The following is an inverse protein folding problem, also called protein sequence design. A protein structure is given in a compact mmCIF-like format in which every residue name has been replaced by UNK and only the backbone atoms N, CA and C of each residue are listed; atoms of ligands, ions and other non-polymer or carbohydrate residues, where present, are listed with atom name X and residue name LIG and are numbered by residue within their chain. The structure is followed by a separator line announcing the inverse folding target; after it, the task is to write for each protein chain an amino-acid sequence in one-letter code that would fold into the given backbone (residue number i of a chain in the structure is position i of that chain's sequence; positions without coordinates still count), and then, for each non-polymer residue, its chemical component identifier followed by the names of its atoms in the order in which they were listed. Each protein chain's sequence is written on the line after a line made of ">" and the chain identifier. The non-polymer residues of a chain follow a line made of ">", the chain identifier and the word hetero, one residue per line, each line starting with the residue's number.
data_IF_565914722916
#
_entry.id   IF_565914722916
#
_cell.length_a   1.000
_cell.length_b   1.000
_cell.length_c   1.000
_cell.angle_alpha   90.00
_cell.angle_beta   90.00
_cell.angle_gamma   90.00
#
_symmetry.space_group_name_H-M   'P 1'
#
loop_
_entity.id
_entity.type
_entity.pdbx_description
1 polymer ?
#
# COMPACT_ATOMS: atom_id res chain seq x y z
N UNK A 1 -10.77 -55.67 -21.90
CA UNK A 1 -11.22 -54.07 -21.65
C UNK A 1 -10.47 -54.13 -20.40
N UNK A 2 -9.33 -52.62 -20.71
CA UNK A 2 -8.76 -52.67 -19.11
C UNK A 2 -9.02 -51.51 -18.90
N UNK A 3 -9.22 -51.34 -17.94
CA UNK A 3 -8.96 -50.00 -16.65
C UNK A 3 -8.08 -49.26 -16.86
N UNK A 4 -8.08 -47.96 -16.86
CA UNK A 4 -6.60 -47.00 -16.95
C UNK A 4 -6.91 -45.71 -15.67
N UNK A 5 -6.73 -46.44 -14.19
CA UNK A 5 -5.47 -45.31 -13.70
C UNK A 5 -4.06 -45.07 -13.07
N UNK A 6 -3.62 -44.27 -14.29
CA UNK A 6 -2.04 -44.32 -13.56
C UNK A 6 -1.88 -43.36 -12.91
N UNK A 7 -1.94 -44.18 -11.51
CA UNK A 7 -1.01 -43.34 -9.72
C UNK A 7 0.45 -43.44 -10.06
N UNK A 8 1.69 -42.49 -10.43
CA UNK A 8 2.52 -43.19 -10.06
C UNK A 8 3.01 -43.00 -8.33
N UNK A 9 3.52 -44.15 -7.86
CA UNK A 9 3.86 -44.11 -6.35
C UNK A 9 5.37 -44.05 -6.76
N UNK A 10 5.60 -43.01 -5.85
CA UNK A 10 6.88 -42.73 -4.69
C UNK A 10 7.15 -43.66 -4.13
N UNK A 11 8.49 -44.14 -3.99
CA UNK A 11 8.78 -45.03 -2.49
C UNK A 11 9.26 -44.31 -1.14
N UNK A 12 9.27 -45.13 -0.12
CA UNK A 12 8.99 -44.95 1.22
C UNK A 12 10.46 -45.79 1.26
N UNK A 13 10.87 -44.97 2.20
CA UNK A 13 12.52 -45.98 3.03
C UNK A 13 13.90 -45.28 3.06
N UNK A 14 14.06 -44.51 3.72
CA UNK A 14 15.29 -44.98 5.06
C UNK A 14 15.28 -44.33 6.16
N UNK A 15 15.20 -44.46 7.25
CA UNK A 15 15.10 -44.50 9.02
C UNK A 15 16.38 -44.00 9.25
N UNK A 16 17.30 -42.85 9.29
CA UNK A 16 18.68 -42.79 10.05
C UNK A 16 18.15 -41.95 11.32
N UNK A 17 18.22 -42.52 12.71
CA UNK A 17 17.92 -42.41 13.89
C UNK A 17 18.87 -41.62 14.32
N UNK A 18 18.65 -40.62 15.28
CA UNK A 18 19.81 -39.81 16.13
C UNK A 18 18.91 -38.64 16.87
N UNK A 19 18.80 -38.95 17.91
CA UNK A 19 18.38 -38.51 19.26
C UNK A 19 19.57 -37.58 19.50
N UNK A 20 18.60 -36.08 19.42
CA UNK A 20 19.38 -35.61 20.99
C UNK A 20 18.61 -34.10 20.86
N UNK A 21 17.54 -33.50 21.34
CA UNK A 21 16.77 -33.02 22.88
C UNK A 21 17.44 -31.13 22.17
N UNK A 22 16.12 -30.61 21.57
CA UNK A 22 15.69 -29.93 21.77
C UNK A 22 14.06 -29.22 21.81
N UNK A 23 13.35 -29.44 22.59
CA UNK A 23 11.69 -29.22 22.46
C UNK A 23 11.56 -28.05 21.77
N UNK A 24 10.35 -27.59 21.10
CA UNK A 24 10.12 -26.36 20.97
C UNK A 24 8.44 -26.04 21.09
N UNK A 25 8.68 -26.30 22.89
CA UNK A 25 7.47 -25.34 23.35
C UNK A 25 7.19 -24.29 23.40
N UNK A 26 7.64 -23.36 22.67
CA UNK A 26 6.99 -21.99 22.35
C UNK A 26 6.18 -21.49 20.76
N UNK A 27 6.06 -22.17 20.21
CA UNK A 27 5.10 -21.95 18.83
C UNK A 27 3.54 -22.04 18.98
N UNK A 28 2.81 -23.01 20.00
CA UNK A 28 1.95 -23.35 19.62
C UNK A 28 0.88 -22.68 20.43
N UNK A 29 1.22 -21.51 21.73
CA UNK A 29 0.58 -21.20 22.40
C UNK A 29 0.72 -19.56 21.91
N UNK A 30 1.09 -19.04 20.88
CA UNK A 30 1.06 -17.71 20.77
C UNK A 30 -0.64 -17.89 19.44
N UNK A 31 -0.42 -18.68 19.01
CA UNK A 31 -2.03 -18.98 17.72
C UNK A 31 -3.20 -18.91 18.46
N UNK A 32 -3.46 -19.23 19.68
CA UNK A 32 -4.61 -19.53 20.44
C UNK A 32 -5.35 -18.20 21.29
N UNK A 33 -4.27 -17.48 21.59
CA UNK A 33 -4.11 -15.84 22.24
C UNK A 33 -5.47 -15.05 21.18
N UNK A 34 -5.01 -15.04 19.68
CA UNK A 34 -5.51 -14.39 19.31
C UNK A 34 -7.29 -14.11 18.66
N UNK A 35 -7.93 -15.21 19.46
CA UNK A 35 -9.11 -15.61 18.97
C UNK A 35 -10.50 -15.19 19.76
N UNK A 36 -10.25 -14.93 21.19
CA UNK A 36 -11.79 -14.58 22.00
C UNK A 36 -10.97 -13.28 22.69
N UNK A 37 -11.28 -12.44 23.11
CA UNK A 37 -11.33 -12.00 23.87
C UNK A 37 -10.43 -11.45 25.44
N UNK A 38 -9.27 -11.88 24.95
CA UNK A 38 -7.65 -11.70 25.73
C UNK A 38 -7.75 -10.08 25.92
N UNK A 39 -7.49 -9.59 27.10
CA UNK A 39 -7.76 -8.50 27.58
C UNK A 39 -6.19 -7.38 27.34
N UNK A 40 -6.40 -6.81 26.53
CA UNK A 40 -5.52 -5.53 26.10
C UNK A 40 -4.04 -5.59 26.81
N UNK A 41 -4.18 -6.20 28.11
CA UNK A 41 -2.63 -6.07 28.90
C UNK A 41 -2.10 -7.75 28.86
N UNK A 42 -2.91 -8.59 28.28
CA UNK A 42 -2.18 -10.32 27.77
C UNK A 42 -1.81 -9.56 26.15
N UNK A 43 -2.40 -8.84 25.13
CA UNK A 43 -2.28 -8.53 24.20
C UNK A 43 -0.91 -7.82 24.10
N UNK A 44 -0.78 -7.16 25.49
CA UNK A 44 0.68 -6.46 25.28
C UNK A 44 2.13 -7.24 26.14
N UNK A 45 1.82 -8.30 26.63
CA UNK A 45 3.13 -9.10 27.63
C UNK A 45 2.99 -10.01 25.91
N UNK A 46 2.26 -10.50 25.35
CA UNK A 46 2.84 -11.45 24.23
C UNK A 46 3.41 -10.46 23.05
N UNK A 47 3.37 -9.56 22.83
CA UNK A 47 3.81 -8.54 21.90
C UNK A 47 5.36 -8.22 22.32
N UNK A 48 5.77 -8.05 23.64
CA UNK A 48 6.71 -7.76 24.23
C UNK A 48 8.16 -8.96 24.26
N UNK A 49 7.33 -10.27 24.79
CA UNK A 49 7.96 -11.49 24.88
C UNK A 49 8.45 -12.12 23.61
N UNK A 50 7.94 -11.60 22.26
CA UNK A 50 7.99 -11.87 20.79
C UNK A 50 9.45 -11.31 20.35
N UNK A 51 10.29 -10.49 21.44
CA UNK A 51 11.52 -9.50 20.86
C UNK A 51 12.73 -10.71 20.34
N UNK A 52 13.09 -10.84 19.13
CA UNK A 52 14.30 -11.33 19.17
C UNK A 52 15.48 -10.63 19.36
N UNK A 53 16.67 -10.07 19.80
CA UNK A 53 17.47 -10.02 19.50
C UNK A 53 18.37 -9.76 18.44
N UNK A 54 18.39 -9.35 17.45
CA UNK A 54 19.44 -9.41 16.01
C UNK A 54 20.53 -8.32 16.19
N UNK A 55 21.48 -9.06 16.41
CA UNK A 55 23.05 -8.89 16.28
C UNK A 55 23.13 -7.86 15.34
N UNK A 56 23.68 -6.50 15.53
CA UNK A 56 24.47 -6.08 14.28
C UNK A 56 25.95 -6.40 13.94
N UNK A 57 26.49 -6.67 12.45
CA UNK A 57 27.32 -7.05 12.16
C UNK A 57 28.62 -5.12 12.13
N UNK A 58 29.49 -5.78 12.78
CA UNK A 58 30.62 -4.61 12.78
C UNK A 58 30.95 -3.73 11.19
N UNK A 59 30.72 -2.27 11.63
CA UNK A 59 31.61 -1.64 10.25
C UNK A 59 33.03 -1.90 10.07
N UNK A 60 33.02 -2.86 8.72
CA UNK A 60 34.33 -2.90 8.40
C UNK A 60 35.14 -1.87 7.55
N UNK A 61 36.21 -1.85 7.19
CA UNK A 61 36.62 -0.38 6.56
C UNK A 61 36.36 -0.64 5.33
N UNK A 62 36.02 1.05 4.57
CA UNK A 62 35.49 1.44 3.35
C UNK A 62 36.22 0.74 2.09
N UNK A 63 34.91 -0.07 1.92
CA UNK A 63 35.21 -0.85 0.53
C UNK A 63 34.75 0.62 -0.54
N UNK A 64 34.63 0.53 -1.97
CA UNK A 64 33.88 1.39 -2.52
C UNK A 64 32.33 0.79 -2.71
N UNK A 65 31.92 1.85 -2.23
CA UNK A 65 30.31 1.67 -2.45
C UNK A 65 29.56 1.07 -3.46
N UNK A 66 29.38 -0.51 -3.08
CA UNK A 66 28.57 -1.45 -4.12
C UNK A 66 27.43 -0.75 -4.73
N UNK A 67 27.65 -1.59 -6.02
CA UNK A 67 26.68 -0.73 -7.13
C UNK A 67 25.11 -1.14 -6.45
N UNK A 68 24.54 -1.61 -5.80
CA UNK A 68 23.42 -1.70 -5.15
C UNK A 68 23.33 -0.56 -3.79
N UNK A 69 24.24 -0.71 -3.29
CA UNK A 69 24.46 0.98 -2.16
C UNK A 69 24.34 2.50 -3.00
N UNK A 70 25.32 2.29 -4.57
CA UNK A 70 25.18 3.34 -4.97
C UNK A 70 23.42 3.82 -5.33
N UNK A 71 22.63 2.79 -6.13
CA UNK A 71 21.55 2.77 -6.49
C UNK A 71 20.78 3.33 -5.07
N UNK A 72 20.82 2.68 -3.88
CA UNK A 72 20.02 3.16 -2.84
C UNK A 72 19.86 4.81 -2.58
N UNK A 73 21.54 4.92 -2.58
CA UNK A 73 22.16 6.32 -2.50
C UNK A 73 21.35 7.21 -3.51
N UNK A 74 21.25 7.25 -4.63
CA UNK A 74 20.85 7.70 -5.79
C UNK A 74 19.06 8.25 -5.86
N UNK A 75 18.29 7.09 -5.35
CA UNK A 75 17.12 6.82 -4.72
C UNK A 75 16.52 7.84 -3.84
N UNK A 76 17.67 7.82 -3.18
CA UNK A 76 17.00 8.18 -1.53
C UNK A 76 17.70 10.37 -1.40
N UNK A 77 18.52 10.37 -2.52
CA UNK A 77 18.58 11.86 -3.04
C UNK A 77 17.60 12.29 -3.87
N UNK A 78 16.98 11.51 -4.55
CA UNK A 78 15.44 11.67 -5.26
C UNK A 78 14.36 11.97 -4.77
N UNK A 79 14.56 11.16 -3.23
CA UNK A 79 13.70 11.13 -2.32
C UNK A 79 12.21 10.29 -2.81
N UNK A 80 12.99 9.33 -3.59
CA UNK A 80 12.22 8.14 -3.69
C UNK A 80 11.59 7.43 -2.67
N UNK A 81 10.57 6.56 -2.55
CA UNK A 81 9.26 5.62 -1.70
C UNK A 81 11.06 4.73 -1.83
N UNK A 82 10.71 4.16 -0.38
CA UNK A 82 11.14 2.99 0.24
C UNK A 82 10.91 1.46 -1.25
N UNK A 83 9.51 2.04 -1.13
CA UNK A 83 8.38 1.01 -1.77
C UNK A 83 8.86 0.53 -3.77
N UNK A 84 9.29 2.43 -4.38
CA UNK A 84 10.00 2.11 -5.59
C UNK A 84 11.61 1.83 -5.44
N UNK A 85 12.23 2.48 -4.21
CA UNK A 85 13.82 1.42 -4.18
C UNK A 85 13.81 0.15 -4.11
N UNK A 86 13.05 -0.66 -3.30
CA UNK A 86 13.04 -1.71 -3.29
C UNK A 86 12.31 -2.65 -5.06
N UNK A 87 11.68 -2.04 -5.52
CA UNK A 87 11.29 -2.25 -7.03
C UNK A 87 12.51 -2.16 -7.86
N UNK A 88 12.88 -0.93 -7.84
CA UNK A 88 14.40 -0.69 -9.16
C UNK A 88 15.30 -1.45 -8.27
N UNK A 89 15.65 -1.54 -7.21
CA UNK A 89 16.82 -3.07 -6.91
C UNK A 89 16.22 -4.37 -7.44
N UNK A 90 15.02 -5.15 -7.24
CA UNK A 90 14.50 -6.10 -7.77
C UNK A 90 14.54 -5.60 -9.14
N UNK A 91 14.05 -5.23 -10.23
CA UNK A 91 14.49 -4.97 -11.44
C UNK A 91 15.96 -4.88 -12.11
N UNK A 92 17.07 -3.93 -11.61
CA UNK A 92 18.28 -4.19 -11.71
C UNK A 92 18.96 -5.62 -11.27
N UNK A 93 18.50 -6.43 -10.17
CA UNK A 93 19.23 -7.43 -10.05
C UNK A 93 18.75 -8.54 -10.84
N UNK A 94 17.61 -8.41 -11.76
CA UNK A 94 16.61 -9.12 -12.48
C UNK A 94 17.26 -9.15 -13.85
N UNK A 95 17.82 -7.69 -13.88
CA UNK A 95 18.64 -7.70 -15.47
C UNK A 95 19.66 -8.45 -15.24
N UNK A 96 20.54 -8.05 -14.15
CA UNK A 96 22.23 -8.31 -13.92
C UNK A 96 22.34 -9.86 -14.17
N UNK A 97 21.19 -10.52 -13.48
CA UNK A 97 21.02 -12.07 -13.47
C UNK A 97 20.94 -12.59 -15.27
N UNK A 98 19.85 -11.65 -15.71
CA UNK A 98 19.27 -12.54 -17.30
C UNK A 98 20.79 -11.92 -17.72
N UNK A 99 21.87 -11.10 -17.92
CA UNK A 99 23.16 -11.29 -18.96
C UNK A 99 24.18 -11.59 -17.53
N UNK A 100 24.19 -12.63 -17.15
CA UNK A 100 24.66 -13.85 -16.77
C UNK A 100 25.63 -13.31 -15.88
N UNK A 101 25.07 -12.23 -14.68
CA UNK A 101 25.88 -11.60 -13.69
C UNK A 101 26.77 -10.82 -14.11
N UNK A 102 26.94 -10.39 -15.65
CA UNK A 102 27.92 -9.12 -15.81
C UNK A 102 27.97 -7.73 -15.16
N UNK A 103 28.32 -7.19 -14.64
CA UNK A 103 28.30 -5.89 -14.70
C UNK A 103 27.43 -5.04 -15.55
N UNK A 104 26.78 -3.80 -14.99
CA UNK A 104 25.86 -2.92 -16.04
C UNK A 104 26.71 -1.66 -16.57
N UNK A 105 27.77 -1.19 -16.16
CA UNK A 105 28.51 -0.50 -16.83
C UNK A 105 28.96 -1.35 -18.55
N UNK A 106 29.03 -2.49 -18.10
CA UNK A 106 29.38 -3.40 -19.14
C UNK A 106 28.61 -3.59 -20.59
N UNK A 107 27.52 -3.38 -20.12
CA UNK A 107 26.22 -3.62 -20.98
C UNK A 107 25.26 -2.04 -21.38
N UNK A 108 24.52 -2.35 -22.35
CA UNK A 108 24.10 -1.14 -23.25
C UNK A 108 22.98 -1.44 -23.83
N UNK A 109 22.46 -0.66 -24.67
CA UNK A 109 21.35 -1.01 -25.96
C UNK A 109 21.14 -1.79 -25.80
N UNK A 110 21.97 -3.18 -26.62
CA UNK A 110 21.30 -4.46 -27.15
C UNK A 110 21.05 -4.96 -26.10
N UNK A 111 21.26 -5.17 -24.70
CA UNK A 111 21.56 -5.95 -23.47
C UNK A 111 20.14 -5.79 -22.96
N UNK A 112 19.95 -4.02 -22.49
CA UNK A 112 18.27 -3.11 -22.15
C UNK A 112 17.54 -3.83 -23.16
N UNK A 113 17.40 -3.69 -24.49
CA UNK A 113 16.15 -4.24 -25.53
C UNK A 113 15.85 -5.49 -25.45
N UNK A 114 17.15 -6.49 -25.08
CA UNK A 114 16.90 -7.91 -25.22
C UNK A 114 16.17 -8.37 -24.04
N UNK A 115 16.67 -7.69 -23.03
CA UNK A 115 15.29 -8.07 -21.61
C UNK A 115 14.51 -7.31 -21.56
N UNK A 116 14.02 -6.49 -22.06
CA UNK A 116 12.85 -5.76 -22.19
C UNK A 116 12.10 -6.85 -23.26
N UNK A 117 12.29 -7.20 -24.13
CA UNK A 117 12.04 -8.04 -25.48
C UNK A 117 11.45 -9.47 -24.73
N UNK A 118 12.78 -9.94 -23.39
CA UNK A 118 12.55 -11.45 -23.28
C UNK A 118 11.45 -11.08 -21.68
N UNK A 119 11.16 -10.01 -21.60
CA UNK A 119 9.80 -10.19 -20.60
C UNK A 119 8.56 -10.06 -21.32
N UNK A 120 8.43 -9.14 -22.43
CA UNK A 120 6.67 -9.12 -23.19
C UNK A 120 7.18 -10.67 -23.90
N UNK A 121 8.14 -11.06 -24.53
CA UNK A 121 7.83 -12.46 -25.26
C UNK A 121 7.47 -13.55 -24.49
N UNK A 122 8.58 -13.71 -23.70
CA UNK A 122 9.08 -15.16 -22.76
C UNK A 122 8.18 -15.18 -21.80
N UNK A 123 8.15 -13.61 -21.09
CA UNK A 123 7.56 -13.78 -19.72
C UNK A 123 6.01 -12.91 -19.62
N UNK A 124 5.83 -12.57 -20.96
CA UNK A 124 4.47 -12.29 -21.26
C UNK A 124 3.84 -11.57 -19.61
N UNK A 125 4.52 -10.21 -19.83
CA UNK A 125 4.08 -9.81 -18.69
C UNK A 125 3.40 -8.49 -19.12
N UNK A 126 2.67 -7.85 -18.25
CA UNK A 126 1.77 -6.76 -18.72
C UNK A 126 2.79 -5.43 -18.85
N UNK A 127 2.10 -4.65 -19.75
CA UNK A 127 3.02 -3.29 -20.50
C UNK A 127 3.55 -2.49 -19.35
N UNK A 128 2.30 -2.04 -18.26
CA UNK A 128 2.98 -1.70 -16.97
C UNK A 128 4.05 -2.17 -16.49
N UNK A 129 4.41 -3.22 -16.32
CA UNK A 129 5.53 -4.29 -15.88
C UNK A 129 6.46 -3.47 -16.52
N UNK A 130 6.64 -4.05 -17.91
CA UNK A 130 7.72 -3.58 -18.69
C UNK A 130 7.98 -2.30 -19.04
N UNK A 131 7.49 -1.32 -18.77
CA UNK A 131 7.59 -0.38 -18.13
C UNK A 131 8.17 0.25 -16.96
N UNK A 132 7.97 -0.27 -15.86
CA UNK A 132 8.25 -0.27 -14.83
C UNK A 132 10.05 -0.76 -15.01
N UNK A 133 10.14 -2.27 -14.97
CA UNK A 133 11.73 -2.54 -15.51
C UNK A 133 12.67 -1.54 -16.43
N UNK A 134 11.90 -0.70 -17.04
CA UNK A 134 12.11 0.11 -18.18
C UNK A 134 12.69 1.33 -17.50
N UNK A 135 11.68 2.07 -16.77
CA UNK A 135 11.93 3.14 -15.72
C UNK A 135 13.27 2.17 -14.91
N UNK A 136 12.96 1.66 -14.34
CA UNK A 136 14.14 1.00 -13.50
C UNK A 136 15.76 1.27 -13.63
N UNK A 137 15.69 1.00 -15.30
CA UNK A 137 17.22 0.73 -16.11
C UNK A 137 17.57 2.49 -16.46
N UNK A 138 16.59 2.87 -16.79
CA UNK A 138 16.83 4.27 -17.16
C UNK A 138 17.58 5.06 -16.20
N UNK A 139 16.79 4.70 -14.94
CA UNK A 139 17.52 5.34 -13.38
C UNK A 139 18.60 4.65 -13.36
N UNK A 140 18.97 3.60 -13.37
CA UNK A 140 20.50 2.75 -13.28
C UNK A 140 21.61 3.72 -13.74
N UNK A 141 20.89 3.88 -15.59
CA UNK A 141 22.14 4.58 -16.03
C UNK A 141 22.59 5.95 -16.19
N UNK A 142 21.11 6.73 -15.89
CA UNK A 142 21.35 7.98 -15.75
C UNK A 142 21.81 8.32 -14.69
N UNK A 143 21.37 7.65 -13.28
CA UNK A 143 21.36 8.49 -12.50
C UNK A 143 22.22 7.72 -11.09
N UNK A 144 22.87 6.73 -11.40
CA UNK A 144 23.92 6.11 -10.71
C UNK A 144 25.45 5.56 -11.43
N UNK A 145 24.94 5.46 -12.78
CA UNK A 145 25.84 5.07 -13.58
C UNK A 145 26.94 6.18 -14.32
N UNK A 146 25.56 7.51 -14.65
CA UNK A 146 26.11 8.69 -15.08
C UNK A 146 26.69 8.51 -16.94
N UNK A 147 25.71 7.51 -17.46
CA UNK A 147 26.34 7.04 -18.74
C UNK A 147 24.73 8.05 -19.30
N UNK A 148 25.32 7.92 -20.19
CA UNK A 148 24.50 9.01 -21.43
C UNK A 148 23.88 8.02 -22.35
N UNK A 149 22.42 7.38 -22.32
CA UNK A 149 21.47 6.53 -23.99
C UNK A 149 20.91 7.42 -24.16
N UNK A 150 21.20 8.12 -25.71
CA UNK A 150 20.28 8.61 -26.11
C UNK A 150 19.57 8.13 -26.84
N UNK A 151 19.69 7.21 -27.20
CA UNK A 151 18.43 5.88 -27.87
C UNK A 151 17.55 5.90 -27.33
N UNK A 152 17.90 5.75 -25.45
CA UNK A 152 16.94 5.02 -24.20
C UNK A 152 15.70 6.29 -24.53
N UNK A 153 16.10 7.32 -25.31
CA UNK A 153 14.52 8.20 -25.71
C UNK A 153 13.31 7.82 -26.44
N UNK A 154 14.36 6.78 -27.59
CA UNK A 154 13.60 6.19 -28.75
C UNK A 154 13.04 5.17 -28.60
N UNK A 155 13.16 4.40 -26.94
CA UNK A 155 12.37 2.94 -26.70
C UNK A 155 11.40 2.97 -26.50
N UNK A 156 10.11 3.18 -27.13
CA UNK A 156 9.16 2.72 -27.34
C UNK A 156 8.15 2.24 -26.08
N UNK A 157 7.86 2.96 -25.14
CA UNK A 157 6.95 2.27 -24.12
C UNK A 157 5.95 1.50 -24.55
N UNK A 158 5.81 0.62 -23.94
CA UNK A 158 5.17 -0.60 -24.15
C UNK A 158 3.82 0.21 -23.83
N UNK A 159 2.27 0.33 -25.29
CA UNK A 159 1.45 0.82 -25.24
C UNK A 159 0.56 0.12 -23.85
N UNK A 160 -0.14 0.82 -23.10
CA UNK A 160 -0.92 0.79 -22.29
C UNK A 160 -2.33 0.53 -23.04
N UNK A 161 -3.53 -0.47 -22.75
CA UNK A 161 -4.30 -0.60 -22.87
C UNK A 161 -5.67 0.49 -21.50
N UNK A 162 -6.49 1.46 -22.36
CA UNK A 162 -7.40 2.08 -21.12
C UNK A 162 -8.49 0.94 -21.15
N UNK A 163 -8.29 0.89 -19.38
CA UNK A 163 -8.89 0.37 -18.91
C UNK A 163 -10.32 1.19 -18.29
N UNK A 164 -11.18 0.71 -18.36
CA UNK A 164 -12.04 1.60 -16.91
C UNK A 164 -12.22 0.97 -16.23
N UNK A 165 -12.20 1.82 -14.77
CA UNK A 165 -12.23 1.20 -13.44
C UNK A 165 -13.33 0.82 -13.48
N UNK A 166 -13.64 -0.38 -12.78
CA UNK A 166 -14.80 -1.15 -12.29
C UNK A 166 -15.05 -0.26 -10.56
N UNK A 167 -16.67 0.00 -10.56
CA UNK A 167 -17.49 0.72 -10.31
C UNK A 167 -18.30 0.03 -9.42
N UNK A 168 -18.53 -0.40 -8.49
CA UNK A 168 -19.59 -0.83 -7.45
C UNK A 168 -21.05 0.29 -7.60
N UNK A 169 -21.92 -0.61 -7.58
CA UNK A 169 -23.25 0.33 -7.70
C UNK A 169 -23.48 0.42 -5.73
N UNK A 170 -23.98 1.52 -5.44
CA UNK A 170 -24.16 1.77 -3.93
C UNK A 170 -24.78 0.87 -3.08
N UNK A 171 -25.87 -0.05 -3.83
CA UNK A 171 -26.17 -1.74 -3.25
C UNK A 171 -24.43 -2.21 -3.14
N UNK A 172 -24.04 -2.78 -3.88
CA UNK A 172 -22.81 -3.23 -4.30
C UNK A 172 -21.67 -2.91 -3.08
N UNK A 173 -21.83 -1.73 -2.81
CA UNK A 173 -20.68 -1.29 -2.05
C UNK A 173 -21.25 -1.61 -0.23
N UNK A 174 -22.90 -1.13 -0.53
CA UNK A 174 -23.65 -1.60 1.39
C UNK A 174 -23.16 -3.16 1.16
N UNK A 175 -23.03 -3.87 0.12
CA UNK A 175 -23.84 -5.73 0.71
C UNK A 175 -22.34 -5.76 1.12
N UNK A 176 -20.53 -5.18 0.77
CA UNK A 176 -19.51 -5.63 0.78
C UNK A 176 -19.07 -5.16 2.03
N UNK A 177 -19.57 -3.60 2.63
CA UNK A 177 -19.29 -3.30 3.60
C UNK A 177 -20.49 -4.06 4.73
N UNK A 178 -21.36 -4.46 4.76
CA UNK A 178 -22.35 -5.36 5.67
C UNK A 178 -21.33 -6.63 6.23
N UNK A 179 -20.61 -6.94 4.94
CA UNK A 179 -19.75 -8.49 5.48
C UNK A 179 -18.24 -8.22 6.08
N UNK A 180 -17.98 -6.59 5.94
CA UNK A 180 -17.05 -6.08 7.00
C UNK A 180 -16.91 -5.91 8.46
N UNK A 181 -15.89 -6.36 9.49
CA UNK A 181 -16.32 -5.59 10.50
C UNK A 181 -14.93 -5.20 11.54
N UNK A 182 -15.28 -4.57 12.39
CA UNK A 182 -13.92 -3.55 13.08
C UNK A 182 -13.61 -2.55 12.40
N UNK A 183 -11.75 -2.82 12.49
CA UNK A 183 -11.26 -1.89 11.84
C UNK A 183 -11.22 -1.68 9.92
N UNK A 184 -11.00 -3.14 9.82
CA UNK A 184 -11.61 -3.06 8.13
C UNK A 184 -12.64 -2.12 7.71
N UNK A 185 -13.47 -2.77 8.42
CA UNK A 185 -14.99 -1.74 7.72
C UNK A 185 -14.80 -0.67 7.94
N UNK A 186 -14.25 -0.08 9.14
CA UNK A 186 -14.41 1.59 9.27
C UNK A 186 -13.28 1.84 8.29
N UNK A 187 -11.86 1.29 7.85
CA UNK A 187 -11.08 1.65 6.91
C UNK A 187 -11.87 2.02 5.51
N UNK A 188 -12.48 0.65 4.86
CA UNK A 188 -13.24 0.89 3.70
C UNK A 188 -14.37 1.83 4.28
N UNK A 189 -15.38 2.33 4.86
CA UNK A 189 -16.34 3.11 4.72
C UNK A 189 -15.50 4.76 4.59
N UNK A 190 -14.09 4.57 5.16
CA UNK A 190 -13.04 5.98 4.44
C UNK A 190 -12.78 6.11 3.08
N UNK A 191 -12.17 4.80 2.89
CA UNK A 191 -11.84 4.58 1.42
C UNK A 191 -13.46 5.46 0.64
N UNK A 192 -14.57 5.01 1.14
CA UNK A 192 -15.35 4.75 0.00
C UNK A 192 -15.90 6.41 0.04
N UNK A 193 -16.58 6.92 1.25
CA UNK A 193 -16.86 8.05 1.80
C UNK A 193 -15.53 9.45 1.76
N UNK A 194 -14.75 9.06 2.00
CA UNK A 194 -13.61 10.60 1.69
C UNK A 194 -12.67 10.58 0.49
N UNK A 195 -12.93 9.47 0.14
CA UNK A 195 -12.30 9.04 -1.17
C UNK A 195 -10.89 8.86 -1.20
N UNK A 196 -10.25 8.40 0.15
CA UNK A 196 -9.00 8.16 0.53
C UNK A 196 -8.46 6.60 -0.55
N UNK A 197 -7.16 7.01 -0.50
CA UNK A 197 -6.23 6.27 -1.41
C UNK A 197 -6.07 5.33 -0.19
N UNK A 198 -5.60 3.75 0.13
CA UNK A 198 -5.71 3.09 0.90
C UNK A 198 -4.34 3.33 1.78
N UNK A 199 -3.29 3.72 1.26
CA UNK A 199 -1.85 4.46 2.40
C UNK A 199 -2.58 5.99 3.03
N UNK A 200 -3.15 6.64 2.25
CA UNK A 200 -3.53 7.58 3.23
C UNK A 200 -4.27 7.38 4.03
N UNK A 201 -5.43 6.33 3.91
CA UNK A 201 -6.30 5.54 5.24
C UNK A 201 -5.32 5.12 6.35
N UNK A 202 -4.42 4.64 5.74
CA UNK A 202 -3.50 4.19 6.74
C UNK A 202 -1.98 4.98 7.40
N UNK A 203 -2.34 6.13 6.97
CA UNK A 203 -0.99 7.16 7.01
C UNK A 203 -1.97 7.99 7.97
N UNK A 204 -3.44 8.01 8.42
CA UNK A 204 -4.08 9.07 9.04
C UNK A 204 -3.41 9.15 10.30
N UNK A 205 -2.99 10.70 10.47
CA UNK A 205 -2.67 10.71 12.27
C UNK A 205 -3.67 11.06 12.70
N UNK A 206 -4.07 11.18 14.46
CA UNK A 206 -5.03 11.83 14.94
C UNK A 206 -5.49 13.27 14.67
N UNK A 207 -4.17 14.12 14.85
CA UNK A 207 -4.26 15.66 14.32
C UNK A 207 -4.92 15.55 13.12
N UNK A 208 -5.25 14.73 11.95
CA UNK A 208 -6.05 15.14 10.74
C UNK A 208 -7.35 14.59 10.37
N UNK A 209 -7.48 14.11 11.80
CA UNK A 209 -9.12 14.23 11.85
C UNK A 209 -9.26 15.56 12.64
N UNK A 210 -10.65 16.13 11.93
CA UNK A 210 -11.13 17.36 12.61
C UNK A 210 -12.76 16.91 12.57
N UNK A 211 -13.43 16.59 13.41
CA UNK A 211 -14.60 16.24 13.91
C UNK A 211 -15.68 17.69 13.89
N UNK A 212 -15.09 18.91 14.10
CA UNK A 212 -15.87 19.81 14.34
C UNK A 212 -15.87 20.09 12.97
N UNK A 213 -15.21 20.25 12.08
CA UNK A 213 -15.39 20.63 10.36
C UNK A 213 -15.45 19.72 9.62
N UNK A 214 -16.07 18.63 10.03
CA UNK A 214 -15.65 17.67 9.60
C UNK A 214 -14.96 16.84 8.43
N UNK A 215 -13.78 17.34 8.45
CA UNK A 215 -12.82 17.36 7.65
C UNK A 215 -11.63 16.11 7.81
N UNK A 216 -10.68 15.60 6.99
CA UNK A 216 -10.00 14.72 7.23
C UNK A 216 -8.74 15.44 5.89
N UNK A 217 -7.65 15.79 6.75
CA UNK A 217 -6.15 16.59 6.26
C UNK A 217 -5.30 15.03 5.48
N UNK A 218 -5.57 15.23 4.37
CA UNK A 218 -4.60 14.00 3.69
C UNK A 218 -3.07 14.59 3.31
N UNK A 219 -2.22 14.38 4.31
CA UNK A 219 -0.71 14.83 4.47
C UNK A 219 0.13 13.79 3.18
N UNK A 220 0.70 14.38 2.45
CA UNK A 220 2.20 14.46 1.75
C UNK A 220 1.55 13.08 0.26
N UNK A 221 -0.15 13.56 -0.49
CA UNK A 221 -0.72 12.51 -0.92
C UNK A 221 0.32 12.33 -2.46
N UNK A 222 0.11 11.72 -3.23
CA UNK A 222 0.93 11.68 -4.46
C UNK A 222 1.20 12.76 -4.93
N UNK A 223 2.74 13.47 -4.62
CA UNK A 223 3.23 14.37 -5.37
C UNK A 223 3.64 15.20 -4.02
N UNK A 224 3.49 14.83 -2.63
CA UNK A 224 3.90 15.65 -2.04
C UNK A 224 3.10 17.09 -1.63
N UNK A 225 1.99 17.06 -1.99
CA UNK A 225 0.84 17.96 -1.78
C UNK A 225 -0.49 17.36 -0.59
N UNK A 226 -0.54 18.23 0.10
CA UNK A 226 -1.52 18.43 1.44
C UNK A 226 -2.85 18.30 0.58
N UNK A 227 -4.30 17.38 1.46
CA UNK A 227 -5.45 18.09 0.53
C UNK A 227 -6.35 17.95 1.90
N UNK A 228 -7.30 18.75 1.44
CA UNK A 228 -8.78 18.41 2.15
C UNK A 228 -9.37 17.40 1.88
N UNK A 229 -10.29 16.67 2.32
CA UNK A 229 -11.64 15.74 2.29
C UNK A 229 -12.85 15.82 3.32
N UNK A 230 -13.60 15.27 3.04
CA UNK A 230 -14.99 15.35 3.95
C UNK A 230 -14.84 14.53 4.90
N UNK A 231 -15.27 14.31 6.12
CA UNK A 231 -15.19 13.28 7.02
C UNK A 231 -16.70 12.98 7.15
N UNK A 232 -16.92 11.82 7.07
CA UNK A 232 -18.31 11.21 6.64
C UNK A 232 -18.88 10.97 7.98
N UNK A 233 -20.13 11.35 8.01
CA UNK A 233 -20.98 11.42 9.12
C UNK A 233 -21.31 10.09 9.80
N UNK A 234 -21.44 9.35 9.09
CA UNK A 234 -21.48 7.71 9.18
C UNK A 234 -20.46 7.16 9.66
N UNK A 235 -19.48 7.26 9.86
CA UNK A 235 -17.99 7.08 10.48
C UNK A 235 -17.66 7.21 11.91
N UNK A 236 -18.46 8.83 11.92
CA UNK A 236 -17.96 9.59 13.72
C UNK A 236 -17.89 8.40 14.45
N UNK A 237 -19.49 8.01 15.06
CA UNK A 237 -19.31 7.50 15.83
C UNK A 237 -18.74 6.24 16.52
N UNK A 238 -18.11 5.41 15.08
CA UNK A 238 -17.49 4.36 15.02
C UNK A 238 -15.98 4.30 15.28
N UNK A 239 -15.58 5.95 14.48
CA UNK A 239 -14.59 6.52 14.61
C UNK A 239 -13.97 7.02 16.21
N UNK A 240 -14.59 7.62 16.41
CA UNK A 240 -14.59 8.27 17.75
C UNK A 240 -14.25 7.07 18.80
N UNK A 241 -15.21 5.67 19.08
CA UNK A 241 -15.04 4.71 19.91
C UNK A 241 -13.78 4.13 19.63
N UNK A 242 -13.03 3.89 18.19
CA UNK A 242 -11.99 3.53 17.57
C UNK A 242 -10.63 4.03 18.26
N UNK A 243 -10.59 5.83 17.93
CA UNK A 243 -9.58 6.24 18.66
C UNK A 243 -9.44 6.62 20.25
N UNK A 244 -10.46 6.30 20.88
CA UNK A 244 -10.49 6.29 22.36
C UNK A 244 -9.80 4.83 22.41
N UNK A 245 -9.77 3.96 22.09
CA UNK A 245 -9.37 2.32 22.03
C UNK A 245 -8.33 2.97 21.87
N UNK A 246 -7.56 3.01 20.93
CA UNK A 246 -6.43 3.49 19.93
C UNK A 246 -5.38 4.56 21.40
N UNK A 247 -6.36 5.32 21.84
CA UNK A 247 -5.52 6.50 23.07
C UNK A 247 -5.04 5.51 24.23
N UNK A 248 -6.15 4.67 25.19
CA UNK A 248 -5.84 3.60 25.64
C UNK A 248 -4.61 2.74 25.71
N UNK A 249 -4.79 1.88 24.40
CA UNK A 249 -3.71 1.85 23.79
C UNK A 249 -2.44 2.32 23.89
N UNK A 250 -2.26 3.40 23.59
CA UNK A 250 -1.22 4.54 23.59
C UNK A 250 -0.52 4.76 24.88
N UNK A 251 -1.30 4.88 25.40
CA UNK A 251 -1.07 5.80 27.22
C UNK A 251 -0.78 3.90 27.84
N UNK A 252 -0.98 3.03 27.31
CA UNK A 252 -0.37 1.67 27.79
C UNK A 252 1.27 1.20 26.92
N UNK A 253 1.20 1.92 25.93
CA UNK A 253 3.01 2.15 25.35
C UNK A 253 3.58 2.88 26.34
N UNK A 254 3.49 3.89 26.18
CA UNK A 254 4.09 5.47 27.04
C UNK A 254 4.15 4.39 28.47
N UNK A 255 3.56 3.38 29.43
CA UNK A 255 3.60 3.76 30.75
C UNK A 255 5.12 2.23 30.41
N UNK A 256 5.06 1.40 29.76
CA UNK A 256 5.89 0.32 28.94
C UNK A 256 7.40 0.79 28.29
N UNK A 257 7.71 2.26 28.11
CA UNK A 257 8.45 2.59 27.84
C UNK A 257 8.75 2.91 26.05
N UNK A 258 7.63 2.38 25.33
CA UNK A 258 7.17 2.72 24.04
C UNK A 258 6.35 3.62 23.54
N UNK A 259 5.51 3.86 22.61
CA UNK A 259 4.62 4.93 22.33
C UNK A 259 5.40 5.40 21.43
N UNK A 260 6.50 5.04 20.83
CA UNK A 260 6.96 6.35 20.03
C UNK A 260 6.33 6.17 18.17
N UNK A 261 6.49 7.03 18.00
CA UNK A 261 6.38 7.23 15.98
C UNK A 261 7.12 7.69 15.56
N UNK A 262 7.61 7.36 14.10
CA UNK A 262 8.37 7.70 13.71
C UNK A 262 7.60 8.81 12.47
N UNK A 263 8.25 10.04 12.75
CA UNK A 263 8.01 11.74 12.18
C UNK A 263 9.56 11.84 10.69
N UNK A 264 8.46 12.62 10.09
CA UNK A 264 9.43 12.89 9.34
C UNK A 264 10.92 13.30 9.93
N UNK A 265 12.19 12.81 9.42
CA UNK A 265 13.31 13.78 10.12
C UNK A 265 13.62 14.55 10.38
N UNK A 266 13.13 16.04 9.69
CA UNK A 266 13.50 17.40 9.70
C UNK A 266 11.99 17.85 10.96
N UNK A 267 10.96 16.51 11.16
CA UNK A 267 10.10 17.16 12.49
C UNK A 267 11.04 16.55 13.54
N UNK A 268 11.22 15.34 13.20
CA UNK A 268 12.19 14.27 14.14
C UNK A 268 12.92 15.59 14.87
N UNK A 269 13.84 16.26 13.91
CA UNK A 269 14.57 17.07 14.43
C UNK A 269 14.44 18.48 15.24
N UNK A 270 13.21 18.57 15.04
CA UNK A 270 12.47 20.13 15.34
C UNK A 270 11.64 19.81 16.42
N UNK A 271 11.14 18.69 17.01
CA UNK A 271 10.56 18.48 17.83
C UNK A 271 10.62 16.74 18.23
N UNK A 272 11.84 16.78 19.46
CA UNK A 272 12.58 15.27 19.58
C UNK A 272 10.99 14.83 19.96
N UNK A 273 10.38 14.81 20.95
CA UNK A 273 9.61 14.37 21.81
C UNK A 273 7.78 13.96 21.20
N UNK A 274 8.04 14.62 20.13
CA UNK A 274 6.44 14.43 19.03
C UNK A 274 6.44 13.48 18.56
N UNK A 275 7.37 12.27 18.28
CA UNK A 275 6.62 10.83 18.50
C UNK A 275 6.08 10.54 19.45
N UNK A 276 5.93 10.74 20.23
CA UNK A 276 5.20 10.42 21.80
C UNK A 276 3.71 10.88 21.80
N UNK A 277 3.83 11.92 21.41
CA UNK A 277 2.34 13.02 21.32
C UNK A 277 0.94 12.19 21.07
N UNK A 278 0.36 12.05 21.27
CA UNK A 278 -1.24 11.59 21.38
C UNK A 278 -1.67 12.28 19.61
N UNK A 279 -1.40 13.24 19.06
CA UNK A 279 -1.68 13.81 18.11
C UNK A 279 -0.91 13.66 16.48
N UNK A 280 0.06 12.98 16.91
CA UNK A 280 0.78 12.54 15.64
C UNK A 280 0.92 10.91 15.90
N UNK A 281 0.12 10.14 17.00
CA UNK A 281 -0.23 8.77 16.31
C UNK A 281 -1.06 8.22 15.47
N UNK A 282 -1.03 7.00 15.07
CA UNK A 282 -1.72 6.66 13.63
C UNK A 282 -3.00 6.94 14.86
N UNK A 283 -4.22 6.54 13.74
CA UNK A 283 -5.74 6.44 13.96
C UNK A 283 -5.95 5.35 13.36
N UNK A 284 -5.30 4.17 12.58
CA UNK A 284 -5.18 2.74 12.56
C UNK A 284 -3.66 2.08 12.60
N UNK A 285 -2.96 2.19 14.56
CA UNK A 285 -2.30 1.38 14.73
C UNK A 285 -2.00 0.12 14.41
N UNK A 286 -0.99 -0.72 13.91
CA UNK A 286 -0.55 -2.22 13.83
C UNK A 286 -0.75 -1.99 15.68
N UNK A 287 -1.00 -3.53 15.12
CA UNK A 287 -0.73 -4.31 16.55
C UNK A 287 0.59 -4.63 16.95
N UNK A 288 1.79 -4.67 16.08
CA UNK A 288 3.01 -5.16 16.52
C UNK A 288 3.55 -3.96 16.69
N UNK A 289 5.02 -3.88 17.98
CA UNK A 289 5.55 -3.06 17.76
C UNK A 289 7.05 -3.18 16.73
N UNK A 290 7.53 -2.51 16.57
CA UNK A 290 8.94 -2.74 15.49
C UNK A 290 10.24 -1.88 16.89
N UNK A 291 11.45 -2.26 16.71
CA UNK A 291 12.71 -1.26 17.25
C UNK A 291 13.34 -1.12 16.28
N UNK A 292 13.26 0.50 17.02
CA UNK A 292 14.27 0.83 15.91
C UNK A 292 15.77 1.00 16.53
N UNK A 293 16.41 0.49 15.37
CA UNK A 293 17.38 -0.02 15.63
C UNK A 293 18.64 1.03 15.89
N UNK A 294 18.50 2.41 15.42
CA UNK A 294 19.49 3.45 15.42
C UNK A 294 19.31 4.18 16.78
N UNK A 295 18.13 3.81 17.95
CA UNK A 295 17.76 4.24 18.72
C UNK A 295 17.25 3.66 19.84
N UNK A 296 16.93 2.76 19.49
CA UNK A 296 16.41 1.16 20.67
C UNK A 296 14.86 1.78 20.73
N UNK A 297 14.47 2.26 20.36
CA UNK A 297 13.01 2.98 20.83
C UNK A 297 11.85 2.36 20.11
N UNK A 298 10.81 1.42 20.60
CA UNK A 298 9.88 0.64 20.74
C UNK A 298 8.69 1.74 20.21
N UNK A 299 8.41 1.21 18.65
CA UNK A 299 7.54 1.87 17.87
C UNK A 299 6.15 1.30 17.37
N UNK A 300 5.09 2.09 17.30
CA UNK A 300 3.80 1.12 16.21
C UNK A 300 4.08 1.79 14.92
N UNK A 301 3.74 0.60 13.69
CA UNK A 301 3.59 1.62 12.82
C UNK A 301 1.94 1.80 12.53
N UNK A 302 1.60 1.93 11.33
CA UNK A 302 0.67 2.11 10.31
C UNK A 302 -0.03 0.62 10.48
N UNK A 303 -1.71 0.65 10.34
CA UNK A 303 -2.34 -0.80 10.30
C UNK A 303 -1.74 -1.07 8.54
N UNK A 304 -0.94 -2.77 8.96
CA UNK A 304 -0.59 -2.61 7.20
C UNK A 304 -1.64 -2.94 6.20
N UNK A 305 -1.39 -2.39 4.72
CA UNK A 305 -2.57 -2.42 4.13
C UNK A 305 -3.17 -3.66 3.56
N UNK A 306 -2.36 -4.79 3.20
CA UNK A 306 -2.67 -6.32 3.89
C UNK A 306 -3.78 -6.76 4.44
N UNK A 307 -4.16 -6.34 5.60
CA UNK A 307 -4.98 -6.08 6.60
C UNK A 307 -6.19 -5.84 5.79
N UNK A 308 -6.78 -4.81 5.07
CA UNK A 308 -7.79 -4.00 4.38
C UNK A 308 -7.62 -5.00 2.96
N UNK A 309 -6.80 -5.11 2.39
CA UNK A 309 -7.18 -6.04 0.92
C UNK A 309 -7.51 -7.23 1.12
N UNK A 310 -6.94 -8.08 2.52
CA UNK A 310 -7.66 -9.54 2.88
C UNK A 310 -9.00 -9.28 3.35
N UNK A 311 -9.30 -8.75 4.07
CA UNK A 311 -11.22 -7.84 4.19
C UNK A 311 -11.71 -7.84 3.56
N UNK A 312 -11.05 -7.18 2.31
CA UNK A 312 -11.83 -6.59 1.13
C UNK A 312 -12.14 -8.17 0.54
N UNK A 313 -11.01 -8.70 0.01
CA UNK A 313 -11.26 -9.88 -0.50
C UNK A 313 -11.87 -10.99 0.19
N UNK A 314 -12.26 -11.35 1.06
CA UNK A 314 -12.52 -12.39 1.98
C UNK A 314 -14.35 -11.55 2.06
N UNK A 315 -14.55 -10.47 1.90
CA UNK A 315 -16.01 -9.79 2.14
C UNK A 315 -16.90 -10.13 0.59
N UNK A 316 -15.50 -10.06 -0.72
CA UNK A 316 -16.13 -9.98 -1.94
C UNK A 316 -16.34 -11.74 -1.83
N UNK A 317 -15.72 -12.87 -1.37
CA UNK A 317 -15.97 -13.90 -1.75
C UNK A 317 -17.37 -14.42 -0.78
N UNK A 318 -17.55 -13.66 0.10
CA UNK A 318 -18.77 -14.15 1.06
C UNK A 318 -20.07 -13.38 0.20
N UNK A 319 -20.28 -12.95 -0.60
CA UNK A 319 -21.16 -12.03 -1.98
C UNK A 319 -21.22 -12.16 -3.26
N UNK A 320 -21.93 -12.94 -3.54
CA UNK A 320 -22.33 -13.87 -5.08
C UNK A 320 -21.86 -12.86 -6.02
N UNK A 321 -21.38 -12.07 -5.76
CA UNK A 321 -20.97 -10.73 -6.50
C UNK A 321 -20.33 -10.94 -7.62
N UNK A 322 -20.41 -10.90 -9.17
CA UNK A 322 -19.32 -11.10 -9.98
C UNK A 322 -18.26 -10.21 -10.25
N UNK A 323 -18.50 -8.62 -10.15
CA UNK A 323 -17.49 -7.81 -9.91
C UNK A 323 -16.03 -8.28 -9.39
N UNK A 324 -14.78 -7.84 -9.62
CA UNK A 324 -13.81 -7.72 -9.02
C UNK A 324 -13.48 -6.70 -7.99
N UNK A 325 -13.60 -6.55 -6.81
CA UNK A 325 -14.09 -5.33 -6.09
C UNK A 325 -11.94 -5.74 -5.21
N UNK A 326 -11.36 -4.29 -5.02
CA UNK A 326 -10.26 -3.66 -4.78
C UNK A 326 -10.72 -2.63 -3.35
N UNK A 327 -9.48 -2.54 -2.65
CA UNK A 327 -9.36 -0.82 -2.31
C UNK A 327 -9.75 -0.14 -2.97
N UNK A 328 -9.46 0.05 -4.01
CA UNK A 328 -9.18 0.86 -5.03
C UNK A 328 -10.67 1.17 -6.10
N UNK A 329 -11.20 0.18 -5.93
CA UNK A 329 -12.52 0.14 -6.57
C UNK A 329 -13.30 0.80 -5.55
N UNK A 330 -13.71 1.14 -3.83
CA UNK A 330 -14.31 1.87 -3.06
C UNK A 330 -14.09 3.77 -3.52
N UNK A 331 -12.89 4.06 -3.68
CA UNK A 331 -12.83 5.44 -3.94
C UNK A 331 -12.74 5.53 -5.86
N UNK A 332 -13.02 4.69 -6.81
CA UNK A 332 -13.61 4.63 -8.05
C UNK A 332 -14.78 5.08 -7.73
N UNK A 333 -15.64 3.84 -6.90
CA UNK A 333 -17.57 4.43 -6.85
C UNK A 333 -17.18 5.51 -5.90
N UNK A 334 -16.83 6.03 -5.19
CA UNK A 334 -16.98 7.61 -4.84
C UNK A 334 -16.66 8.46 -5.88
N UNK A 335 -15.88 8.11 -6.64
CA UNK A 335 -15.62 9.24 -7.94
C UNK A 335 -16.66 9.71 -8.55
N UNK A 336 -17.15 8.45 -8.90
CA UNK A 336 -18.08 8.30 -10.20
C UNK A 336 -19.71 8.47 -8.81
N UNK A 337 -19.97 8.18 -7.84
CA UNK A 337 -21.45 8.55 -7.34
C UNK A 337 -21.37 9.89 -6.79
N UNK A 338 -20.29 10.93 -6.31
CA UNK A 338 -20.36 12.54 -6.53
C UNK A 338 -20.89 12.79 -7.82
N UNK A 339 -20.38 12.25 -9.00
CA UNK A 339 -20.59 12.86 -10.45
C UNK A 339 -21.57 12.65 -10.84
N UNK A 340 -22.51 11.54 -10.36
CA UNK A 340 -24.06 10.92 -10.60
C UNK A 340 -24.61 11.40 -9.65
N UNK A 341 -24.30 12.28 -8.21
CA UNK A 341 -24.59 13.25 -7.93
C UNK A 341 -25.09 14.70 -8.50
N UNK A 342 -24.05 15.19 -9.56
CA UNK A 342 -24.15 16.12 -10.00
C UNK A 342 -23.17 17.21 -9.41
N UNK A 343 -22.05 16.16 -8.50
CA UNK A 343 -20.86 17.34 -8.33
C UNK A 343 -19.94 17.73 -9.78
N UNK A 344 -19.77 19.05 -9.25
CA UNK A 344 -19.01 18.84 -10.55
C UNK A 344 -17.10 18.31 -10.67
N UNK A 345 -16.45 17.75 -11.63
CA UNK A 345 -15.23 17.46 -11.73
C UNK A 345 -14.42 17.89 -11.50
N UNK A 346 -14.05 19.42 -11.39
CA UNK A 346 -13.23 20.00 -10.39
C UNK A 346 -13.09 19.62 -9.11
N UNK A 347 -14.34 19.92 -8.66
CA UNK A 347 -14.50 19.74 -7.42
C UNK A 347 -14.34 18.06 -6.77
N UNK A 348 -14.36 17.17 -7.68
CA UNK A 348 -14.25 15.36 -7.58
C UNK A 348 -12.51 15.61 -7.56
N UNK A 349 -11.90 16.07 -8.55
CA UNK A 349 -10.89 16.31 -9.05
C UNK A 349 -9.79 16.50 -7.70
N UNK A 350 -10.18 17.61 -7.01
CA UNK A 350 -9.86 18.63 -5.38
C UNK A 350 -9.88 17.42 -4.72
N UNK A 351 -11.25 16.95 -4.39
CA UNK A 351 -11.10 15.80 -3.43
C UNK A 351 -10.45 14.39 -3.39
N UNK A 352 -9.95 14.08 -4.17
CA UNK A 352 -8.92 12.96 -5.17
C UNK A 352 -7.65 13.23 -4.62
N UNK A 353 -7.94 14.91 -4.80
CA UNK A 353 -5.93 15.19 -4.93
C UNK A 353 -5.20 14.36 -6.33
N UNK A 354 -6.01 14.62 -7.38
CA UNK A 354 -5.59 14.40 -8.82
C UNK A 354 -4.86 15.71 -9.42
N UNK A 355 -3.56 15.61 -9.90
CA UNK A 355 -2.57 16.63 -9.97
C UNK A 355 -3.08 16.95 -11.76
N UNK A 356 -3.50 16.11 -12.52
CA UNK A 356 -4.08 16.53 -13.60
C UNK A 356 -5.76 15.39 -14.06
N UNK A 357 -6.72 16.47 -14.97
CA UNK A 357 -7.77 16.46 -14.39
C UNK A 357 -8.25 14.91 -15.47
N UNK A 358 -6.96 15.15 -16.35
CA UNK A 358 -7.19 13.76 -17.21
C UNK A 358 -7.63 12.63 -16.23
N UNK A 359 -6.87 12.23 -15.38
CA UNK A 359 -6.87 11.65 -14.44
C UNK A 359 -8.16 11.21 -13.25
N UNK A 360 -9.06 12.46 -13.73
CA UNK A 360 -10.50 12.46 -13.14
C UNK A 360 -11.88 12.39 -14.34
N UNK A 361 -10.89 12.53 -15.42
CA UNK A 361 -11.80 12.28 -16.29
C UNK A 361 -12.22 10.94 -16.94
N UNK A 362 -11.48 10.14 -16.37
CA UNK A 362 -11.67 8.48 -16.51
C UNK A 362 -12.97 7.83 -16.14
N UNK A 363 -13.78 8.88 -14.79
CA UNK A 363 -14.56 8.48 -14.30
C UNK A 363 -16.20 9.36 -15.02
N UNK A 364 -16.12 9.84 -16.32
CA UNK A 364 -16.96 10.68 -16.93
C UNK A 364 -17.43 9.79 -17.80
N UNK A 365 -16.72 8.48 -18.52
CA UNK A 365 -17.62 7.55 -19.23
C UNK A 365 -18.96 7.21 -18.73
N UNK A 366 -18.97 7.13 -17.07
CA UNK A 366 -20.10 6.60 -16.41
C UNK A 366 -21.47 7.47 -16.70
N UNK A 367 -20.76 9.12 -16.95
CA UNK A 367 -22.21 9.69 -17.00
C UNK A 367 -22.07 10.28 -18.25
N UNK A 368 -21.73 9.48 -19.29
CA UNK A 368 -22.24 9.27 -20.64
C UNK A 368 -23.35 8.83 -21.28
N UNK A 369 -24.39 9.35 -20.64
CA UNK A 369 -25.98 8.84 -20.93
C UNK A 369 -26.28 8.93 -22.10
N UNK A 370 -25.08 9.28 -23.45
CA UNK A 370 -25.36 9.59 -24.46
C UNK A 370 -26.19 11.28 -24.66
N UNK A 371 -26.28 11.64 -26.10
CA UNK A 371 -27.06 13.38 -26.21
C UNK A 371 -28.30 13.05 -25.82
N UNK A 372 -29.40 11.66 -25.23
CA UNK A 372 -30.29 11.28 -24.51
C UNK A 372 -30.30 11.48 -23.45
N UNK A 373 -29.20 11.82 -22.52
CA UNK A 373 -29.34 12.12 -21.39
C UNK A 373 -28.95 13.28 -20.44
N UNK A 374 -28.68 14.46 -22.06
CA UNK A 374 -28.60 15.96 -21.35
C UNK A 374 -30.07 16.34 -21.36
N UNK A 375 -30.09 17.01 -20.23
CA UNK A 375 -31.70 17.45 -20.66
C UNK A 375 -31.24 18.87 -21.30
N UNK A 376 -31.69 19.45 -22.36
CA UNK A 376 -32.05 21.14 -22.67
C UNK A 376 -32.47 21.76 -21.51
N UNK A 377 -31.66 23.05 -21.59
CA UNK A 377 -31.60 24.24 -20.81
C UNK A 377 -33.49 24.76 -20.95
N UNK A 378 -33.98 24.28 -21.98
CA UNK A 378 -34.89 25.09 -22.67
C UNK A 378 -36.62 23.57 -22.14
N UNK A 379 -35.85 22.38 -21.29
CA UNK A 379 -36.68 21.75 -20.80
C UNK A 379 -37.09 21.79 -19.51
N UNK A 380 -36.18 22.96 -19.40
CA UNK A 380 -36.23 23.22 -17.63
C UNK A 380 -36.89 24.60 -17.82
N UNK A 381 -37.46 24.84 -18.81
CA UNK A 381 -38.46 26.73 -19.33
C UNK A 381 -40.15 26.55 -18.84
N UNK A 382 -40.19 25.52 -17.42
CA UNK A 382 -41.77 25.06 -16.95
C UNK A 382 -42.51 26.23 -17.15
N UNK A 383 -43.15 26.69 -18.44
CA UNK A 383 -43.86 27.71 -18.38
C UNK A 383 -43.79 29.08 -19.33
N UNK A 384 -43.72 28.72 -20.84
CA UNK A 384 -44.00 29.82 -21.55
C UNK A 384 -46.00 29.94 -21.37
#
# INVERSE_FOLDING_TARGET
>A
MPDREGRVKLPADHCIDSSTLLSPAGEGAILHAVTAGASIEARYACAVSAMREVREPDPSPSRPPRLFDRVREAARVRHYSRRTERAYLAWIRRFIFFHGKRHPAEMGAPEITKFLSSLAVEGNVAASTQNQALSALLFLYRDVLEQDLPWLDDVVRAKRPARLPFVLTREEVRTLLLQMHGVPRLTALLLYGAGLRLLECAHLRVKDVDFARNQLVVRSGKGDKDRVTMLPTIVKAELTRHLEAAKQQHEMDLRHGAGWMELPSALARKYPNAGREWPWQWVFPATRFYVKRATGQHSRHHLHESVLQRAVREALMKTAMPKRATCHTFRHSFATHLLEDGHDIRTVQELLGHRDVNTTMIYTHVLNRGPAGVQSPADRMTAL
#
